data_IF_807037016275
#
_entry.id   IF_807037016275
#
_cell.length_a   1.000
_cell.length_b   1.000
_cell.length_c   1.000
_cell.angle_alpha   90.00
_cell.angle_beta   90.00
_cell.angle_gamma   90.00
#
_symmetry.space_group_name_H-M   'P 1'
#
loop_
_entity.id
_entity.type
_entity.pdbx_description
1 polymer ?
2 non-polymer ?
3 water ?
#
# COMPACT_ATOMS: atom_id res chain seq x y z
N UNK A 2 28.03 24.63 -3.82
CA UNK A 2 26.77 24.49 -4.54
C UNK A 2 26.29 23.02 -4.61
N UNK A 3 25.33 22.65 -3.74
CA UNK A 3 24.75 21.31 -3.69
C UNK A 3 23.48 21.22 -4.53
N UNK A 4 22.89 20.03 -4.56
CA UNK A 4 21.85 19.70 -5.53
C UNK A 4 20.55 20.50 -5.32
N UNK A 5 20.10 20.67 -4.09
CA UNK A 5 18.88 21.44 -3.85
C UNK A 5 19.16 22.87 -3.41
N UNK A 6 20.41 23.32 -3.51
CA UNK A 6 20.74 24.68 -3.16
C UNK A 6 19.82 25.66 -3.87
N UNK A 7 19.33 26.64 -3.14
CA UNK A 7 18.37 27.57 -3.69
C UNK A 7 16.94 27.07 -3.72
N UNK A 8 16.67 25.86 -3.24
CA UNK A 8 15.32 25.32 -3.26
C UNK A 8 14.74 25.37 -1.86
N UNK A 9 13.43 25.58 -1.79
CA UNK A 9 12.72 25.62 -0.52
C UNK A 9 11.63 24.55 -0.50
N UNK A 10 11.69 23.65 0.48
CA UNK A 10 10.81 22.48 0.56
C UNK A 10 9.88 22.60 1.76
N UNK A 11 8.61 22.34 1.53
CA UNK A 11 7.65 22.21 2.62
C UNK A 11 7.43 20.74 2.92
N UNK A 12 7.72 20.35 4.16
CA UNK A 12 7.47 19.01 4.66
C UNK A 12 6.24 19.06 5.56
N UNK A 13 5.21 18.30 5.19
CA UNK A 13 4.00 18.25 5.99
C UNK A 13 3.89 16.85 6.55
N UNK A 14 3.94 16.74 7.86
CA UNK A 14 3.85 15.43 8.49
C UNK A 14 3.47 15.63 9.95
N UNK A 15 2.57 14.80 10.47
CA UNK A 15 2.18 14.95 11.88
C UNK A 15 3.00 14.07 12.82
N UNK A 16 4.00 13.37 12.31
CA UNK A 16 4.86 12.52 13.12
C UNK A 16 6.20 13.22 13.25
N UNK A 17 6.61 13.46 14.50
CA UNK A 17 7.81 14.27 14.71
C UNK A 17 9.06 13.60 14.16
N UNK A 18 9.10 12.26 14.14
CA UNK A 18 10.32 11.60 13.68
C UNK A 18 10.50 11.81 12.19
N UNK A 19 9.42 11.71 11.43
CA UNK A 19 9.49 11.96 10.00
C UNK A 19 9.92 13.39 9.72
N UNK A 20 9.31 14.36 10.40
CA UNK A 20 9.68 15.75 10.19
C UNK A 20 11.18 15.95 10.41
N UNK A 21 11.70 15.41 11.51
CA UNK A 21 13.11 15.57 11.81
C UNK A 21 13.98 14.86 10.79
N UNK A 22 13.59 13.66 10.36
CA UNK A 22 14.39 12.91 9.39
C UNK A 22 14.28 13.52 8.00
N UNK A 23 13.05 13.83 7.56
CA UNK A 23 12.90 14.39 6.23
C UNK A 23 13.68 15.69 6.11
N UNK A 24 13.53 16.58 7.11
CA UNK A 24 14.17 17.87 7.04
C UNK A 24 15.68 17.77 7.11
N UNK A 25 16.21 16.95 8.03
CA UNK A 25 17.64 16.78 8.09
C UNK A 25 18.21 16.26 6.79
N UNK A 26 17.56 15.25 6.21
CA UNK A 26 17.99 14.71 4.93
C UNK A 26 17.99 15.77 3.85
N UNK A 27 16.87 16.48 3.69
CA UNK A 27 16.79 17.46 2.62
C UNK A 27 17.78 18.60 2.81
N UNK A 28 18.08 18.95 4.06
CA UNK A 28 19.04 20.01 4.31
C UNK A 28 20.45 19.58 3.91
N UNK A 29 20.75 18.30 4.03
CA UNK A 29 22.06 17.83 3.60
C UNK A 29 22.26 17.96 2.09
N UNK A 30 21.20 18.09 1.32
CA UNK A 30 21.34 18.37 -0.09
C UNK A 30 21.27 19.86 -0.41
N UNK A 31 21.24 20.71 0.62
CA UNK A 31 21.28 22.15 0.46
C UNK A 31 19.94 22.84 0.40
N UNK A 32 18.84 22.12 0.64
CA UNK A 32 17.52 22.73 0.62
C UNK A 32 17.26 23.54 1.88
N UNK A 33 16.56 24.66 1.73
CA UNK A 33 15.91 25.29 2.86
C UNK A 33 14.58 24.58 3.09
N UNK A 34 14.35 24.08 4.31
CA UNK A 34 13.15 23.30 4.62
C UNK A 34 12.28 24.01 5.65
N UNK A 35 10.96 23.96 5.43
CA UNK A 35 9.97 24.32 6.42
C UNK A 35 9.12 23.09 6.66
N UNK A 36 8.83 22.81 7.92
CA UNK A 36 8.02 21.66 8.33
C UNK A 36 6.67 22.15 8.87
N UNK A 37 5.63 21.40 8.57
CA UNK A 37 4.30 21.71 9.07
C UNK A 37 3.75 20.45 9.71
N UNK A 38 3.05 20.61 10.82
CA UNK A 38 2.53 19.46 11.53
C UNK A 38 1.09 19.13 11.16
N UNK A 39 0.49 19.90 10.26
CA UNK A 39 -0.91 19.71 9.92
C UNK A 39 -1.17 20.33 8.57
N UNK A 40 -2.28 19.90 7.95
CA UNK A 40 -2.64 20.45 6.65
C UNK A 40 -3.00 21.92 6.74
N UNK A 41 -3.68 22.33 7.82
CA UNK A 41 -4.06 23.73 7.98
C UNK A 41 -2.84 24.63 8.02
N UNK A 42 -1.81 24.22 8.75
CA UNK A 42 -0.57 24.99 8.75
C UNK A 42 0.00 25.06 7.34
N UNK A 43 -0.02 23.94 6.62
CA UNK A 43 0.53 23.91 5.26
C UNK A 43 -0.24 24.85 4.35
N UNK A 44 -1.57 24.81 4.41
CA UNK A 44 -2.35 25.71 3.56
C UNK A 44 -1.99 27.16 3.87
N UNK A 45 -1.76 27.48 5.15
CA UNK A 45 -1.40 28.85 5.51
C UNK A 45 -0.05 29.26 4.95
N UNK A 46 0.89 28.34 4.88
CA UNK A 46 2.19 28.62 4.31
C UNK A 46 2.17 28.70 2.79
N UNK A 47 1.11 28.22 2.14
CA UNK A 47 1.08 28.13 0.69
C UNK A 47 0.15 29.16 0.08
N UNK A 48 -0.16 30.21 0.82
CA UNK A 48 -0.81 31.37 0.25
C UNK A 48 -0.04 31.84 -0.97
N UNK A 49 -0.75 31.96 -2.08
CA UNK A 49 -0.18 32.36 -3.37
C UNK A 49 -0.14 33.88 -3.49
N UNK A 50 1.01 34.48 -3.78
CA UNK A 50 2.26 33.80 -4.15
C UNK A 50 3.13 33.38 -2.97
N UNK A 51 3.78 32.22 -3.06
CA UNK A 51 4.70 31.72 -2.04
C UNK A 51 6.02 31.32 -2.71
N UNK A 52 7.02 30.96 -1.89
CA UNK A 52 8.35 30.68 -2.39
C UNK A 52 8.74 29.19 -2.35
N UNK A 53 7.78 28.27 -2.20
CA UNK A 53 8.08 26.84 -2.08
C UNK A 53 8.19 26.21 -3.45
N UNK A 54 9.20 25.35 -3.60
CA UNK A 54 9.46 24.65 -4.85
C UNK A 54 8.91 23.23 -4.88
N UNK A 55 8.61 22.66 -3.72
CA UNK A 55 8.15 21.30 -3.63
C UNK A 55 7.54 21.13 -2.26
N UNK A 56 6.66 20.14 -2.14
CA UNK A 56 5.96 19.85 -0.90
C UNK A 56 5.87 18.36 -0.71
N UNK A 57 6.23 17.89 0.48
CA UNK A 57 6.08 16.50 0.83
C UNK A 57 4.87 16.38 1.75
N UNK A 58 3.92 15.53 1.36
CA UNK A 58 2.58 15.53 1.94
C UNK A 58 2.31 14.17 2.60
N UNK A 59 2.29 14.18 3.92
CA UNK A 59 1.80 13.07 4.74
C UNK A 59 0.32 12.79 4.44
N UNK A 60 0.01 11.58 3.99
CA UNK A 60 -1.35 11.35 3.53
C UNK A 60 -2.33 11.10 4.66
N UNK A 61 -1.84 10.80 5.84
CA UNK A 61 -2.68 10.36 6.96
C UNK A 61 -2.55 11.36 8.11
N UNK A 62 -3.46 12.31 8.22
CA UNK A 62 -3.40 13.25 9.34
C UNK A 62 -4.80 13.48 9.91
N UNK A 63 -4.90 13.66 11.21
CA UNK A 63 -6.22 13.90 11.81
C UNK A 63 -6.76 15.25 11.38
N UNK A 64 -8.09 15.37 11.43
CA UNK A 64 -8.81 16.60 11.13
C UNK A 64 -8.74 16.99 9.65
N UNK A 65 -7.55 17.02 9.06
CA UNK A 65 -7.43 17.16 7.60
C UNK A 65 -6.30 16.26 7.10
N UNK A 66 -6.62 15.29 6.25
CA UNK A 66 -5.58 14.41 5.73
C UNK A 66 -4.93 15.04 4.49
N UNK A 67 -3.91 14.34 3.97
CA UNK A 67 -3.10 14.90 2.91
C UNK A 67 -3.81 14.98 1.58
N UNK A 68 -4.81 14.12 1.35
CA UNK A 68 -5.60 14.21 0.14
C UNK A 68 -6.44 15.48 0.14
N UNK A 69 -7.11 15.74 1.26
CA UNK A 69 -7.85 16.97 1.41
C UNK A 69 -6.95 18.20 1.21
N UNK A 70 -5.87 18.27 1.98
CA UNK A 70 -4.97 19.42 1.87
C UNK A 70 -4.47 19.60 0.43
N UNK A 71 -4.05 18.51 -0.21
CA UNK A 71 -3.71 18.58 -1.62
C UNK A 71 -4.87 19.14 -2.42
N UNK A 72 -6.09 18.64 -2.15
CA UNK A 72 -7.25 19.06 -2.93
C UNK A 72 -7.45 20.56 -2.84
N UNK A 73 -7.16 21.12 -1.68
CA UNK A 73 -7.31 22.56 -1.50
C UNK A 73 -6.11 23.33 -2.00
N UNK A 74 -4.91 22.73 -2.01
CA UNK A 74 -3.81 23.40 -2.68
C UNK A 74 -4.13 23.58 -4.15
N UNK A 75 -4.74 22.56 -4.77
CA UNK A 75 -5.10 22.64 -6.18
C UNK A 75 -6.22 23.63 -6.45
N UNK A 76 -7.17 23.77 -5.53
CA UNK A 76 -8.18 24.82 -5.68
C UNK A 76 -7.54 26.19 -5.66
N UNK A 77 -6.61 26.40 -4.73
CA UNK A 77 -5.88 27.66 -4.66
C UNK A 77 -5.25 27.99 -6.00
N UNK A 78 -4.61 27.00 -6.60
CA UNK A 78 -3.94 27.25 -7.88
C UNK A 78 -4.96 27.51 -8.98
N UNK A 79 -6.05 26.75 -9.02
CA UNK A 79 -7.09 26.96 -10.01
C UNK A 79 -7.75 28.32 -9.84
N UNK A 80 -7.96 28.73 -8.59
CA UNK A 80 -8.52 30.06 -8.36
C UNK A 80 -7.58 31.14 -8.86
N UNK A 81 -6.28 30.97 -8.60
CA UNK A 81 -5.29 31.92 -9.12
C UNK A 81 -5.30 31.98 -10.64
N UNK A 82 -5.24 30.81 -11.28
CA UNK A 82 -5.29 30.75 -12.73
C UNK A 82 -6.54 31.44 -13.26
N UNK A 83 -7.71 31.12 -12.70
CA UNK A 83 -8.95 31.75 -13.15
C UNK A 83 -8.91 33.26 -12.98
N UNK A 84 -8.36 33.75 -11.86
CA UNK A 84 -8.49 35.18 -11.58
C UNK A 84 -7.32 35.99 -12.13
N UNK A 85 -6.14 35.38 -12.26
CA UNK A 85 -4.97 36.09 -12.76
C UNK A 85 -4.40 35.55 -14.05
N UNK A 86 -4.77 34.33 -14.47
CA UNK A 86 -4.19 33.69 -15.64
C UNK A 86 -2.75 33.26 -15.43
N UNK A 87 -2.23 33.37 -14.22
CA UNK A 87 -0.88 32.91 -13.92
C UNK A 87 -0.94 31.46 -13.45
N UNK A 88 0.08 30.70 -13.82
CA UNK A 88 0.04 29.25 -13.65
C UNK A 88 0.93 28.85 -12.46
N UNK A 89 0.29 28.40 -11.38
CA UNK A 89 0.96 27.83 -10.22
C UNK A 89 0.66 26.34 -10.13
N UNK A 90 1.69 25.51 -10.06
CA UNK A 90 1.48 24.08 -9.88
C UNK A 90 2.60 23.58 -8.98
N UNK A 91 2.36 23.65 -7.68
CA UNK A 91 3.30 23.17 -6.71
C UNK A 91 3.48 21.66 -6.88
N UNK A 92 4.72 21.16 -6.93
CA UNK A 92 4.93 19.71 -6.90
C UNK A 92 4.63 19.15 -5.52
N UNK A 93 3.76 18.14 -5.47
CA UNK A 93 3.35 17.52 -4.22
C UNK A 93 3.65 16.02 -4.30
N UNK A 94 4.51 15.55 -3.41
CA UNK A 94 4.82 14.12 -3.33
C UNK A 94 4.22 13.48 -2.07
N UNK A 95 3.53 12.37 -2.27
CA UNK A 95 2.90 11.65 -1.17
C UNK A 95 3.95 10.98 -0.33
N UNK A 96 3.75 11.00 1.00
CA UNK A 96 4.52 10.18 1.93
C UNK A 96 3.58 9.12 2.52
N UNK A 97 3.77 7.88 2.09
CA UNK A 97 2.84 6.81 2.41
C UNK A 97 3.39 5.76 3.36
N UNK A 98 4.62 5.91 3.86
CA UNK A 98 5.30 4.84 4.60
C UNK A 98 4.47 4.35 5.79
N UNK A 99 3.85 5.26 6.52
CA UNK A 99 3.22 4.88 7.78
C UNK A 99 1.92 4.13 7.57
N UNK A 100 1.29 4.26 6.39
CA UNK A 100 0.15 3.42 6.04
C UNK A 100 0.61 2.00 5.71
N UNK A 101 1.76 1.85 5.05
CA UNK A 101 2.28 0.53 4.77
C UNK A 101 2.78 -0.14 6.05
N UNK A 102 3.39 0.63 6.96
CA UNK A 102 3.88 0.06 8.22
C UNK A 102 2.73 -0.50 9.05
N UNK A 103 1.67 0.30 9.25
CA UNK A 103 0.49 -0.14 10.00
C UNK A 103 -0.12 -1.40 9.40
N UNK A 104 -0.30 -1.43 8.09
CA UNK A 104 -0.82 -2.63 7.44
C UNK A 104 0.06 -3.82 7.74
N UNK A 105 1.37 -3.61 7.63
CA UNK A 105 2.30 -4.71 7.88
C UNK A 105 2.27 -5.13 9.35
N UNK A 106 2.08 -4.17 10.26
CA UNK A 106 1.92 -4.51 11.68
C UNK A 106 0.61 -5.27 11.92
N UNK A 107 -0.44 -4.96 11.16
CA UNK A 107 -1.69 -5.68 11.32
C UNK A 107 -1.59 -7.12 10.81
N UNK A 108 -0.83 -7.33 9.74
CA UNK A 108 -0.61 -8.70 9.25
C UNK A 108 0.05 -9.54 10.31
N UNK A 109 1.09 -9.00 10.94
CA UNK A 109 1.80 -9.71 12.00
C UNK A 109 0.86 -10.00 13.19
N UNK A 110 0.12 -8.98 13.66
CA UNK A 110 -0.79 -9.14 14.79
C UNK A 110 -1.83 -10.25 14.55
N UNK A 111 -2.30 -10.37 13.32
CA UNK A 111 -3.32 -11.36 13.01
C UNK A 111 -2.78 -12.78 12.96
N UNK A 112 -1.49 -12.96 12.72
CA UNK A 112 -0.89 -14.29 12.74
C UNK A 112 -0.32 -14.75 11.40
N UNK A 113 -0.31 -13.86 10.42
CA UNK A 113 0.28 -14.20 9.13
C UNK A 113 1.78 -14.31 9.27
N UNK A 114 2.40 -15.10 8.39
CA UNK A 114 3.85 -15.33 8.47
C UNK A 114 4.66 -14.33 7.67
N UNK A 115 4.04 -13.59 6.79
CA UNK A 115 4.77 -12.58 6.07
C UNK A 115 3.82 -11.91 5.12
N UNK A 116 4.38 -11.21 4.14
CA UNK A 116 3.54 -10.54 3.18
C UNK A 116 4.26 -10.54 1.85
N UNK A 117 3.49 -10.34 0.79
CA UNK A 117 4.01 -10.14 -0.55
C UNK A 117 3.95 -8.65 -0.81
N UNK A 118 5.09 -8.08 -1.18
CA UNK A 118 5.16 -6.65 -1.46
C UNK A 118 4.61 -6.37 -2.85
N UNK A 119 5.28 -6.89 -3.86
CA UNK A 119 4.99 -6.60 -5.24
C UNK A 119 3.86 -7.50 -5.72
N UNK A 120 2.95 -7.00 -6.55
CA UNK A 120 1.81 -7.83 -6.96
C UNK A 120 2.23 -8.84 -8.02
N UNK A 121 1.41 -9.88 -8.18
CA UNK A 121 1.63 -10.86 -9.25
C UNK A 121 1.51 -10.20 -10.61
N UNK A 122 2.62 -10.08 -11.33
CA UNK A 122 2.54 -9.65 -12.71
C UNK A 122 2.11 -10.83 -13.59
N UNK A 123 1.38 -10.52 -14.66
CA UNK A 123 0.98 -11.53 -15.63
C UNK A 123 1.99 -11.61 -16.75
N UNK A 124 2.26 -12.84 -17.20
CA UNK A 124 3.37 -13.18 -18.09
C UNK A 124 3.41 -12.38 -19.38
N UNK A 125 2.49 -12.70 -20.28
CA UNK A 125 2.49 -12.21 -21.66
C UNK A 125 1.82 -10.85 -21.76
N UNK A 126 2.26 -9.91 -20.92
CA UNK A 126 1.47 -8.70 -20.70
C UNK A 126 1.46 -7.82 -21.95
N UNK A 127 2.65 -7.44 -22.42
CA UNK A 127 2.72 -6.59 -23.61
C UNK A 127 2.57 -7.41 -24.88
N UNK A 128 2.20 -8.68 -24.72
CA UNK A 128 1.95 -9.59 -25.82
C UNK A 128 0.50 -9.59 -26.30
N UNK A 129 -0.38 -8.84 -25.65
CA UNK A 129 -1.74 -8.73 -26.16
C UNK A 129 -1.77 -7.76 -27.33
N UNK A 130 -2.79 -7.93 -28.19
CA UNK A 130 -2.93 -7.14 -29.40
C UNK A 130 -4.35 -6.59 -29.48
N UNK A 131 -4.49 -5.49 -30.18
CA UNK A 131 -5.80 -5.02 -30.57
C UNK A 131 -6.22 -5.72 -31.86
N UNK A 132 -7.30 -6.50 -31.79
CA UNK A 132 -7.83 -7.23 -32.93
C UNK A 132 -9.07 -6.50 -33.44
N UNK A 133 -9.16 -6.30 -34.74
CA UNK A 133 -10.21 -5.47 -35.30
C UNK A 133 -11.42 -6.30 -35.71
N UNK A 134 -12.61 -5.72 -35.54
CA UNK A 134 -13.80 -6.24 -36.20
C UNK A 134 -13.68 -5.89 -37.67
N UNK B 2 13.17 -26.61 -4.48
CA UNK B 2 13.69 -25.25 -4.37
C UNK B 2 13.73 -24.50 -5.73
N UNK B 3 13.66 -25.25 -6.86
CA UNK B 3 13.56 -24.63 -8.17
C UNK B 3 12.13 -24.53 -8.67
N UNK B 4 11.29 -25.52 -8.35
CA UNK B 4 9.92 -25.63 -8.87
C UNK B 4 8.96 -25.82 -7.70
N UNK B 5 7.67 -25.63 -7.95
CA UNK B 5 6.65 -25.82 -6.93
C UNK B 5 5.94 -27.17 -7.07
N UNK B 6 6.46 -28.06 -7.94
CA UNK B 6 5.91 -29.39 -8.13
C UNK B 6 5.66 -30.07 -6.78
N UNK B 7 4.52 -30.75 -6.66
CA UNK B 7 4.22 -31.42 -5.41
C UNK B 7 3.68 -30.54 -4.31
N UNK B 8 3.50 -29.25 -4.58
CA UNK B 8 2.96 -28.31 -3.60
C UNK B 8 1.52 -27.95 -3.97
N UNK B 9 0.70 -27.72 -2.94
CA UNK B 9 -0.69 -27.30 -3.10
C UNK B 9 -0.89 -25.96 -2.38
N UNK B 10 -1.27 -24.93 -3.14
CA UNK B 10 -1.35 -23.56 -2.66
C UNK B 10 -2.80 -23.12 -2.66
N UNK B 11 -3.23 -22.51 -1.57
CA UNK B 11 -4.53 -21.86 -1.49
C UNK B 11 -4.34 -20.37 -1.74
N UNK B 12 -5.00 -19.86 -2.77
CA UNK B 12 -5.03 -18.43 -3.05
C UNK B 12 -6.41 -17.92 -2.65
N UNK B 13 -6.46 -16.97 -1.72
CA UNK B 13 -7.70 -16.35 -1.27
C UNK B 13 -7.71 -14.90 -1.73
N UNK B 14 -8.68 -14.55 -2.59
CA UNK B 14 -8.76 -13.18 -3.10
C UNK B 14 -10.16 -12.97 -3.67
N UNK B 15 -10.75 -11.81 -3.41
CA UNK B 15 -12.09 -11.54 -3.89
C UNK B 15 -12.09 -10.79 -5.23
N UNK B 16 -10.93 -10.63 -5.86
CA UNK B 16 -10.82 -10.03 -7.17
C UNK B 16 -10.48 -11.12 -8.17
N UNK B 17 -11.37 -11.32 -9.15
CA UNK B 17 -11.21 -12.44 -10.07
C UNK B 17 -9.93 -12.27 -10.88
N UNK B 18 -9.48 -11.04 -11.08
CA UNK B 18 -8.24 -10.85 -11.82
C UNK B 18 -7.06 -11.35 -11.01
N UNK B 19 -7.07 -11.08 -9.69
CA UNK B 19 -6.00 -11.59 -8.83
C UNK B 19 -6.01 -13.12 -8.79
N UNK B 20 -7.19 -13.72 -8.59
CA UNK B 20 -7.28 -15.17 -8.53
C UNK B 20 -6.72 -15.81 -9.79
N UNK B 21 -7.09 -15.28 -10.98
CA UNK B 21 -6.61 -15.88 -12.23
C UNK B 21 -5.11 -15.68 -12.40
N UNK B 22 -4.60 -14.49 -12.08
CA UNK B 22 -3.19 -14.22 -12.34
C UNK B 22 -2.30 -14.97 -11.34
N UNK B 23 -2.66 -14.97 -10.05
CA UNK B 23 -1.85 -15.71 -9.08
C UNK B 23 -1.78 -17.20 -9.41
N UNK B 24 -2.91 -17.78 -9.81
CA UNK B 24 -2.95 -19.22 -10.09
C UNK B 24 -2.06 -19.58 -11.27
N UNK B 25 -2.15 -18.80 -12.36
CA UNK B 25 -1.28 -19.03 -13.51
C UNK B 25 0.20 -18.88 -13.17
N UNK B 26 0.55 -17.86 -12.39
CA UNK B 26 1.92 -17.69 -11.92
C UNK B 26 2.39 -18.91 -11.14
N UNK B 27 1.59 -19.35 -10.16
CA UNK B 27 1.99 -20.49 -9.36
C UNK B 27 1.96 -21.78 -10.17
N UNK B 28 1.02 -21.92 -11.11
CA UNK B 28 0.95 -23.14 -11.92
C UNK B 28 2.11 -23.25 -12.90
N UNK B 29 2.66 -22.11 -13.34
CA UNK B 29 3.78 -22.16 -14.27
C UNK B 29 5.00 -22.82 -13.65
N UNK B 30 5.11 -22.81 -12.34
CA UNK B 30 6.17 -23.52 -11.65
C UNK B 30 5.71 -24.83 -11.05
N UNK B 31 4.52 -25.32 -11.45
CA UNK B 31 4.08 -26.65 -11.10
C UNK B 31 3.24 -26.76 -9.85
N UNK B 32 2.79 -25.66 -9.28
CA UNK B 32 1.97 -25.78 -8.08
C UNK B 32 0.59 -26.23 -8.48
N UNK B 33 -0.03 -27.05 -7.63
CA UNK B 33 -1.47 -27.25 -7.67
C UNK B 33 -2.11 -26.10 -6.91
N UNK B 34 -3.03 -25.38 -7.54
CA UNK B 34 -3.61 -24.19 -6.95
C UNK B 34 -5.10 -24.39 -6.78
N UNK B 35 -5.62 -23.97 -5.63
CA UNK B 35 -7.06 -23.85 -5.40
C UNK B 35 -7.31 -22.41 -5.05
N UNK B 36 -8.37 -21.83 -5.63
CA UNK B 36 -8.69 -20.44 -5.36
C UNK B 36 -9.96 -20.35 -4.52
N UNK B 37 -9.97 -19.38 -3.61
CA UNK B 37 -11.13 -19.10 -2.79
C UNK B 37 -11.44 -17.62 -2.90
N UNK B 38 -12.72 -17.27 -3.00
CA UNK B 38 -13.06 -15.88 -3.21
C UNK B 38 -13.44 -15.15 -1.94
N UNK B 39 -13.45 -15.84 -0.80
CA UNK B 39 -13.91 -15.23 0.42
C UNK B 39 -13.29 -15.98 1.57
N UNK B 40 -13.30 -15.35 2.74
CA UNK B 40 -12.72 -15.98 3.92
C UNK B 40 -13.48 -17.21 4.35
N UNK B 41 -14.82 -17.19 4.22
CA UNK B 41 -15.61 -18.38 4.56
C UNK B 41 -15.21 -19.57 3.70
N UNK B 42 -15.07 -19.36 2.40
CA UNK B 42 -14.68 -20.47 1.54
C UNK B 42 -13.30 -20.98 1.96
N UNK B 43 -12.39 -20.07 2.29
CA UNK B 43 -11.04 -20.48 2.70
C UNK B 43 -11.07 -21.32 3.99
N UNK B 44 -11.81 -20.86 5.00
CA UNK B 44 -11.92 -21.63 6.23
C UNK B 44 -12.52 -23.02 5.98
N UNK B 45 -13.50 -23.12 5.09
CA UNK B 45 -14.06 -24.43 4.77
C UNK B 45 -13.04 -25.34 4.12
N UNK B 46 -12.15 -24.79 3.31
CA UNK B 46 -11.10 -25.58 2.69
C UNK B 46 -10.00 -25.94 3.66
N UNK B 47 -9.91 -25.25 4.80
CA UNK B 47 -8.77 -25.43 5.69
C UNK B 47 -9.17 -26.17 6.96
N UNK B 48 -10.29 -26.89 6.91
CA UNK B 48 -10.61 -27.86 7.93
C UNK B 48 -9.44 -28.80 8.14
N UNK B 49 -8.99 -28.91 9.38
CA UNK B 49 -7.86 -29.78 9.69
C UNK B 49 -8.37 -31.21 9.82
N UNK B 50 -7.78 -32.17 9.09
CA UNK B 50 -6.62 -32.07 8.22
C UNK B 50 -6.98 -31.72 6.79
N UNK B 51 -6.13 -30.91 6.20
CA UNK B 51 -6.20 -30.52 4.80
C UNK B 51 -4.84 -30.79 4.21
N UNK B 52 -4.71 -30.60 2.89
CA UNK B 52 -3.44 -30.90 2.23
C UNK B 52 -2.72 -29.66 1.71
N UNK B 53 -3.04 -28.47 2.19
CA UNK B 53 -2.44 -27.27 1.62
C UNK B 53 -1.09 -26.99 2.26
N UNK B 54 -0.13 -26.61 1.42
CA UNK B 54 1.24 -26.32 1.87
C UNK B 54 1.49 -24.85 2.14
N UNK B 55 0.64 -23.94 1.63
CA UNK B 55 0.82 -22.50 1.79
C UNK B 55 -0.44 -21.79 1.34
N UNK B 56 -0.63 -20.56 1.83
CA UNK B 56 -1.84 -19.79 1.54
C UNK B 56 -1.48 -18.32 1.30
N UNK B 57 -2.05 -17.75 0.24
CA UNK B 57 -1.92 -16.33 -0.04
C UNK B 57 -3.24 -15.66 0.30
N UNK B 58 -3.19 -14.69 1.22
CA UNK B 58 -4.38 -14.20 1.90
C UNK B 58 -4.61 -12.73 1.56
N UNK B 59 -5.62 -12.46 0.75
CA UNK B 59 -6.07 -11.10 0.49
C UNK B 59 -6.48 -10.43 1.79
N UNK B 60 -5.90 -9.28 2.10
CA UNK B 60 -6.23 -8.70 3.40
C UNK B 60 -7.54 -7.93 3.39
N UNK B 61 -8.09 -7.57 2.24
CA UNK B 61 -9.24 -6.68 2.19
C UNK B 61 -10.44 -7.37 1.56
N UNK B 62 -11.29 -8.00 2.37
CA UNK B 62 -12.47 -8.66 1.83
C UNK B 62 -13.71 -8.34 2.64
N UNK B 63 -14.86 -8.20 1.99
CA UNK B 63 -16.11 -7.96 2.71
C UNK B 63 -16.52 -9.16 3.55
N UNK B 64 -17.31 -8.89 4.60
CA UNK B 64 -17.83 -9.88 5.55
C UNK B 64 -16.74 -10.51 6.43
N UNK B 65 -15.65 -10.98 5.84
CA UNK B 65 -14.49 -11.41 6.62
C UNK B 65 -13.22 -11.04 5.88
N UNK B 66 -12.40 -10.19 6.49
CA UNK B 66 -11.14 -9.80 5.86
C UNK B 66 -10.04 -10.82 6.15
N UNK B 67 -8.86 -10.57 5.58
CA UNK B 67 -7.80 -11.56 5.66
C UNK B 67 -7.21 -11.70 7.03
N UNK B 68 -7.25 -10.63 7.82
CA UNK B 68 -6.79 -10.70 9.21
C UNK B 68 -7.69 -11.61 10.03
N UNK B 69 -9.01 -11.38 9.96
CA UNK B 69 -9.98 -12.24 10.64
C UNK B 69 -9.80 -13.69 10.20
N UNK B 70 -9.81 -13.94 8.89
CA UNK B 70 -9.66 -15.30 8.40
C UNK B 70 -8.40 -15.95 8.95
N UNK B 71 -7.27 -15.24 8.91
CA UNK B 71 -6.04 -15.75 9.51
C UNK B 71 -6.21 -16.04 11.00
N UNK B 72 -6.87 -15.14 11.74
CA UNK B 72 -7.06 -15.37 13.17
C UNK B 72 -7.80 -16.68 13.40
N UNK B 73 -8.71 -17.02 12.51
CA UNK B 73 -9.50 -18.23 12.70
C UNK B 73 -8.73 -19.46 12.25
N UNK B 74 -7.86 -19.32 11.26
CA UNK B 74 -6.99 -20.44 10.92
C UNK B 74 -6.09 -20.76 12.10
N UNK B 75 -5.59 -19.73 12.78
CA UNK B 75 -4.71 -19.93 13.93
C UNK B 75 -5.48 -20.53 15.10
N UNK B 76 -6.74 -20.13 15.27
CA UNK B 76 -7.57 -20.77 16.28
C UNK B 76 -7.82 -22.23 15.95
N UNK B 77 -8.16 -22.52 14.69
CA UNK B 77 -8.31 -23.91 14.27
C UNK B 77 -7.05 -24.71 14.58
N UNK B 78 -5.89 -24.16 14.30
CA UNK B 78 -4.65 -24.89 14.53
C UNK B 78 -4.38 -25.09 16.02
N UNK B 79 -4.65 -24.08 16.85
CA UNK B 79 -4.45 -24.21 18.28
C UNK B 79 -5.34 -25.30 18.86
N UNK B 80 -6.57 -25.38 18.36
CA UNK B 80 -7.50 -26.41 18.79
C UNK B 80 -6.96 -27.78 18.44
N UNK B 81 -6.48 -27.94 17.21
CA UNK B 81 -5.86 -29.19 16.80
C UNK B 81 -4.64 -29.51 17.66
N UNK B 82 -3.81 -28.51 17.92
CA UNK B 82 -2.65 -28.76 18.77
C UNK B 82 -3.08 -29.37 20.10
N UNK B 83 -4.09 -28.77 20.73
CA UNK B 83 -4.55 -29.24 22.03
C UNK B 83 -5.09 -30.66 21.97
N UNK B 84 -5.81 -31.01 20.90
CA UNK B 84 -6.45 -32.31 20.89
C UNK B 84 -5.64 -33.39 20.18
N UNK B 85 -4.65 -33.05 19.35
CA UNK B 85 -3.86 -34.09 18.71
C UNK B 85 -2.41 -34.14 19.16
N UNK B 86 -1.92 -33.09 19.82
CA UNK B 86 -0.53 -32.94 20.26
C UNK B 86 0.44 -32.72 19.11
N UNK B 87 -0.05 -32.60 17.88
CA UNK B 87 0.74 -32.24 16.70
C UNK B 87 0.48 -30.78 16.35
N UNK B 88 1.52 -30.10 15.85
CA UNK B 88 1.49 -28.66 15.64
C UNK B 88 1.29 -28.35 14.15
N UNK B 89 0.15 -27.78 13.81
CA UNK B 89 -0.16 -27.34 12.45
C UNK B 89 0.05 -25.84 12.35
N UNK B 90 0.81 -25.43 11.35
CA UNK B 90 1.06 -24.01 11.12
C UNK B 90 1.14 -23.80 9.62
N UNK B 91 0.00 -23.52 9.00
CA UNK B 91 0.00 -23.22 7.59
C UNK B 91 0.78 -21.92 7.37
N UNK B 92 1.72 -21.87 6.42
CA UNK B 92 2.33 -20.57 6.07
C UNK B 92 1.30 -19.69 5.38
N UNK B 93 1.14 -18.47 5.86
CA UNK B 93 0.18 -17.53 5.31
C UNK B 93 0.92 -16.24 4.99
N UNK B 94 0.90 -15.85 3.72
CA UNK B 94 1.47 -14.58 3.26
C UNK B 94 0.35 -13.63 2.87
N UNK B 95 0.39 -12.41 3.39
CA UNK B 95 -0.62 -11.43 3.05
C UNK B 95 -0.42 -10.93 1.64
N UNK B 96 -1.51 -10.69 0.92
CA UNK B 96 -1.46 -10.00 -0.35
C UNK B 96 -1.97 -8.58 -0.13
N UNK B 97 -1.04 -7.62 -0.21
CA UNK B 97 -1.31 -6.24 0.14
C UNK B 97 -1.38 -5.33 -1.07
N UNK B 98 -1.18 -5.85 -2.27
CA UNK B 98 -1.02 -5.01 -3.46
C UNK B 98 -2.18 -4.06 -3.64
N UNK B 99 -3.40 -4.52 -3.36
CA UNK B 99 -4.57 -3.72 -3.60
C UNK B 99 -4.80 -2.64 -2.54
N UNK B 100 -4.22 -2.79 -1.35
CA UNK B 100 -4.25 -1.68 -0.42
C UNK B 100 -3.29 -0.58 -0.87
N UNK B 101 -2.12 -0.96 -1.40
CA UNK B 101 -1.14 0.03 -1.82
C UNK B 101 -1.59 0.71 -3.11
N UNK B 102 -2.11 -0.04 -4.08
CA UNK B 102 -2.53 0.62 -5.32
C UNK B 102 -3.73 1.51 -5.13
N UNK B 103 -4.73 1.07 -4.37
CA UNK B 103 -5.81 1.98 -4.03
C UNK B 103 -5.25 3.26 -3.40
N UNK B 104 -4.28 3.12 -2.48
CA UNK B 104 -3.66 4.29 -1.88
C UNK B 104 -3.08 5.21 -2.95
N UNK B 105 -2.35 4.65 -3.91
CA UNK B 105 -1.78 5.47 -4.97
C UNK B 105 -2.87 6.12 -5.84
N UNK B 106 -4.01 5.46 -6.06
CA UNK B 106 -5.06 6.09 -6.85
C UNK B 106 -5.68 7.29 -6.12
N UNK B 107 -5.81 7.24 -4.79
CA UNK B 107 -6.37 8.40 -4.12
C UNK B 107 -5.39 9.57 -4.15
N UNK B 108 -4.07 9.29 -4.09
CA UNK B 108 -3.08 10.36 -4.23
C UNK B 108 -3.25 11.09 -5.54
N UNK B 109 -3.24 10.33 -6.63
CA UNK B 109 -3.41 10.89 -7.97
C UNK B 109 -4.75 11.62 -8.10
N UNK B 110 -5.82 10.96 -7.65
CA UNK B 110 -7.13 11.58 -7.71
C UNK B 110 -7.14 12.91 -6.98
N UNK B 111 -6.41 13.02 -5.86
CA UNK B 111 -6.44 14.26 -5.09
C UNK B 111 -5.64 15.37 -5.75
N UNK B 112 -4.68 15.03 -6.62
CA UNK B 112 -3.91 15.99 -7.36
C UNK B 112 -2.43 15.96 -7.10
N UNK B 113 -1.96 14.99 -6.30
CA UNK B 113 -0.54 14.86 -6.04
C UNK B 113 0.20 14.39 -7.30
N UNK B 114 1.48 14.78 -7.40
CA UNK B 114 2.26 14.50 -8.59
C UNK B 114 3.04 13.18 -8.50
N UNK B 115 3.23 12.64 -7.30
CA UNK B 115 3.99 11.41 -7.19
C UNK B 115 4.10 11.03 -5.74
N UNK B 116 5.08 10.17 -5.44
CA UNK B 116 5.27 9.73 -4.07
C UNK B 116 6.74 9.40 -3.83
N UNK B 117 7.09 9.22 -2.57
CA UNK B 117 8.45 8.83 -2.19
C UNK B 117 8.51 7.31 -2.13
N UNK B 118 9.40 6.72 -2.94
CA UNK B 118 9.61 5.27 -3.02
C UNK B 118 10.63 4.81 -1.97
N UNK B 119 10.28 3.76 -1.22
CA UNK B 119 10.94 3.40 0.02
C UNK B 119 11.03 4.63 0.93
N UNK B 120 9.88 5.20 1.34
CA UNK B 120 9.87 6.56 1.92
C UNK B 120 10.46 6.68 3.33
N UNK B 121 10.64 7.94 3.73
CA UNK B 121 11.29 8.36 4.98
C UNK B 121 10.64 7.73 6.21
X LIG C 1 0.87 10.52 9.41
X LIG D 1 -9.53 -7.48 -1.96
#
# INVERSE_FOLDING_TARGET
SNALLTGKKILVVDDNIVNRRVAAGALKKFGAEVVCAESGQVALGLLQIPHTFDACFMDIQMPQMDGFEATRQIRMMEKETKEKTNLEWHLPILAMTADVIHATYEECLKSGMDGYVSKPFEEENLYKSVAKSF
SNALLTGKKILVVDDNIVNRRVAAGALKKFGAEVVCAESGQVALGLLQIPHTFDACFMDIQMPQMDGFEATRQIRMMEKETKEKTNLEWHLPILAMTADVIHATYEECLKSGMDGYVSKPFEEENLYKSVAKSF
K K
K K
#
